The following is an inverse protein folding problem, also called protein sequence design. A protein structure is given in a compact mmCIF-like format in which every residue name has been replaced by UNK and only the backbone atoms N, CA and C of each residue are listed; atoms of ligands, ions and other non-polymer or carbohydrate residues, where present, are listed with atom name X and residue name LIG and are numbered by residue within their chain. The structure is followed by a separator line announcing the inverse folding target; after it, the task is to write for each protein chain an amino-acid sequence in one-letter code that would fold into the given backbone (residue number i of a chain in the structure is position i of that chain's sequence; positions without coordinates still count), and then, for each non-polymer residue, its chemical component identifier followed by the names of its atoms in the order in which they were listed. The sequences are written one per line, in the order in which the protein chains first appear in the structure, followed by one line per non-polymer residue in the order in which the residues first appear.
data_IF_149531879601
#
_entry.id   IF_149531879601
#
_cell.length_a   1.000
_cell.length_b   1.000
_cell.length_c   1.000
_cell.angle_alpha   90.00
_cell.angle_beta   90.00
_cell.angle_gamma   90.00
#
_symmetry.space_group_name_H-M   'P 1'
#
loop_
_entity.id
_entity.type
_entity.pdbx_description
1 polymer ?
#
# COMPACT_ATOMS: atom_id res chain seq x y z
N UNK A 1 4.16 8.27 -28.28
CA UNK A 1 3.88 7.63 -29.37
C UNK A 1 5.42 7.75 -30.24
N UNK A 2 5.43 6.66 -30.64
CA UNK A 2 6.75 6.39 -31.93
C UNK A 2 6.33 5.70 -32.70
N UNK A 3 7.16 6.62 -33.97
CA UNK A 3 6.19 6.54 -34.86
C UNK A 3 6.70 5.36 -36.62
N UNK A 4 7.44 4.09 -35.47
CA UNK A 4 8.12 3.19 -36.32
C UNK A 4 8.86 2.30 -35.02
N UNK A 5 8.61 1.30 -35.06
CA UNK A 5 9.45 0.23 -34.30
C UNK A 5 10.69 -0.03 -34.80
N UNK A 6 11.22 0.06 -36.31
CA UNK A 6 12.20 -0.28 -36.60
C UNK A 6 13.82 0.58 -36.42
N UNK A 7 12.95 1.82 -36.60
CA UNK A 7 14.13 3.11 -36.29
C UNK A 7 14.30 3.26 -34.36
N UNK A 8 13.32 2.40 -33.67
CA UNK A 8 13.83 2.16 -31.97
C UNK A 8 14.94 1.32 -32.12
N UNK A 9 14.81 0.26 -33.17
CA UNK A 9 15.52 -1.13 -33.12
C UNK A 9 16.60 -0.84 -33.10
N UNK A 10 17.24 0.09 -34.65
CA UNK A 10 17.92 0.42 -35.06
C UNK A 10 19.01 1.78 -34.39
N UNK A 11 18.32 2.36 -33.32
CA UNK A 11 18.55 2.90 -32.45
C UNK A 11 19.82 2.35 -31.00
N UNK A 12 18.75 1.24 -30.59
CA UNK A 12 19.18 0.38 -29.89
C UNK A 12 20.33 -0.67 -30.18
N UNK A 13 20.27 -0.65 -31.37
CA UNK A 13 21.49 -1.96 -31.53
C UNK A 13 22.62 -1.08 -32.35
N UNK A 14 22.89 -0.04 -33.17
CA UNK A 14 23.42 0.41 -33.72
C UNK A 14 23.94 2.01 -33.01
N UNK A 15 23.14 2.56 -32.03
CA UNK A 15 24.13 4.04 -31.68
C UNK A 15 23.84 3.73 -30.01
N UNK A 16 24.96 3.66 -29.96
CA UNK A 16 25.38 3.60 -28.50
C UNK A 16 25.58 4.75 -28.02
N UNK A 17 24.08 5.79 -27.70
CA UNK A 17 23.83 6.55 -27.24
C UNK A 17 24.69 7.01 -25.71
N UNK A 18 25.14 7.62 -25.54
CA UNK A 18 26.13 8.45 -24.31
C UNK A 18 24.88 8.83 -23.69
N UNK A 19 24.91 7.57 -22.71
CA UNK A 19 23.39 7.88 -21.72
C UNK A 19 22.34 6.57 -21.52
N UNK A 20 22.03 5.61 -22.58
CA UNK A 20 21.33 4.65 -22.27
C UNK A 20 22.41 3.24 -21.85
N UNK A 21 21.99 2.74 -20.99
CA UNK A 21 22.42 0.87 -20.72
C UNK A 21 22.33 0.12 -22.00
N UNK A 22 23.57 -1.09 -21.78
CA UNK A 22 23.39 -2.00 -22.92
C UNK A 22 22.12 -2.22 -22.83
N UNK A 23 21.68 -2.91 -24.02
CA UNK A 23 20.23 -3.48 -23.81
C UNK A 23 19.99 -4.46 -23.06
N UNK A 24 21.03 -5.68 -23.00
CA UNK A 24 20.23 -6.69 -21.78
C UNK A 24 20.23 -5.75 -20.47
N UNK A 25 21.79 -5.02 -20.17
CA UNK A 25 21.30 -4.51 -18.78
C UNK A 25 19.87 -3.64 -18.84
N UNK A 26 19.28 -3.23 -19.40
CA UNK A 26 18.07 -2.33 -19.53
C UNK A 26 17.31 -3.33 -19.16
N UNK A 27 16.82 -4.23 -20.42
CA UNK A 27 15.87 -5.43 -20.06
C UNK A 27 15.84 -6.25 -18.56
N UNK A 28 17.30 -6.01 -18.33
CA UNK A 28 17.12 -6.48 -16.61
C UNK A 28 16.57 -5.85 -15.58
N UNK A 29 16.85 -4.43 -15.56
CA UNK A 29 16.56 -3.54 -14.69
C UNK A 29 15.35 -3.34 -14.94
N UNK A 30 14.66 -3.47 -16.33
CA UNK A 30 13.04 -2.92 -16.25
C UNK A 30 12.45 -4.18 -15.87
N UNK A 31 12.96 -5.70 -15.90
CA UNK A 31 12.11 -6.44 -15.21
C UNK A 31 12.08 -6.49 -13.65
N UNK A 32 13.44 -5.80 -13.12
CA UNK A 32 13.72 -6.00 -11.65
C UNK A 32 12.62 -4.61 -11.45
N UNK A 33 12.75 -3.63 -11.48
CA UNK A 33 11.81 -2.28 -11.34
C UNK A 33 10.09 -2.87 -11.68
N UNK A 34 9.83 -3.53 -12.12
CA UNK A 34 8.41 -4.05 -12.00
C UNK A 34 8.04 -5.20 -11.47
N UNK A 35 8.79 -6.22 -10.86
CA UNK A 35 8.71 -6.75 -10.12
C UNK A 35 8.60 -6.17 -8.68
N UNK A 36 9.58 -5.20 -8.28
CA UNK A 36 9.77 -4.10 -6.83
C UNK A 36 8.58 -3.56 -7.18
N UNK A 37 8.03 -3.11 -7.95
CA UNK A 37 6.09 -2.44 -8.56
C UNK A 37 5.97 -3.24 -7.73
N UNK A 38 5.37 -4.63 -8.33
CA UNK A 38 4.12 -5.76 -8.25
C UNK A 38 4.20 -5.89 -6.50
N UNK A 39 4.89 -6.20 -6.28
CA UNK A 39 5.41 -6.55 -4.27
C UNK A 39 5.03 -5.40 -3.78
N UNK A 40 5.35 -4.41 -3.96
CA UNK A 40 4.83 -3.12 -3.35
C UNK A 40 3.28 -2.77 -3.42
N UNK A 41 2.90 -3.28 -4.44
CA UNK A 41 1.20 -2.94 -4.76
C UNK A 41 0.55 -3.80 -3.65
N UNK A 42 1.32 -5.10 -3.83
CA UNK A 42 0.69 -6.39 -2.90
C UNK A 42 0.87 -6.06 -1.67
N UNK A 43 1.95 -5.04 -1.04
CA UNK A 43 2.33 -5.26 0.36
C UNK A 43 1.60 -3.71 0.81
N UNK A 44 1.37 -2.92 0.15
CA UNK A 44 0.52 -1.60 0.26
C UNK A 44 -0.95 -1.75 0.26
N UNK A 45 -2.03 -2.91 -0.95
CA UNK A 45 -3.30 -3.43 -0.65
C UNK A 45 -3.30 -4.33 1.06
N UNK A 46 -2.15 -4.92 1.32
CA UNK A 46 -2.36 -5.75 3.02
C UNK A 46 -2.06 -4.89 4.26
N UNK A 47 -1.74 -4.02 4.28
CA UNK A 47 -1.65 -2.88 5.22
C UNK A 47 -2.77 -1.90 5.24
N UNK A 48 -3.48 -2.03 4.04
CA UNK A 48 -4.14 -0.96 4.01
C UNK A 48 -5.78 -1.26 4.47
N UNK A 49 -6.11 -2.79 3.81
CA UNK A 49 -6.58 -3.98 4.25
C UNK A 49 -7.04 -4.13 6.24
N UNK A 50 -5.61 -4.23 6.77
CA UNK A 50 -5.29 -4.13 7.63
C UNK A 50 -5.74 -2.98 8.80
N UNK A 51 -5.59 -1.81 8.02
CA UNK A 51 -5.50 -0.69 8.96
C UNK A 51 -7.32 -0.09 8.93
N UNK A 52 -7.92 -0.42 7.79
CA UNK A 52 -9.36 -0.69 7.76
C UNK A 52 -9.73 -1.43 8.59
N UNK A 53 -9.49 -2.67 8.54
CA UNK A 53 -9.99 -3.48 9.59
C UNK A 53 -9.68 -3.21 11.46
N UNK A 54 -8.89 -2.76 11.16
CA UNK A 54 -8.53 -1.55 12.49
C UNK A 54 -9.39 -0.63 13.17
N UNK A 55 -10.14 -0.25 11.86
CA UNK A 55 -11.00 1.20 12.43
C UNK A 55 -12.41 0.15 12.79
N UNK A 56 -12.50 -0.89 12.52
CA UNK A 56 -13.90 -1.58 12.85
C UNK A 56 -13.71 -2.53 14.06
N UNK A 57 -12.03 -2.33 15.28
CA UNK A 57 -12.24 -3.29 16.13
C UNK A 57 -13.56 -2.66 16.70
N UNK A 58 -14.60 -4.03 17.54
CA UNK A 58 -15.36 -3.98 18.68
C UNK A 58 -15.06 -3.33 20.07
N UNK A 59 -13.77 -3.50 20.21
CA UNK A 59 -12.82 -3.34 21.34
C UNK A 59 -12.61 -1.52 21.77
N UNK A 60 -12.63 -1.14 20.47
CA UNK A 60 -12.33 0.43 20.07
C UNK A 60 -13.66 1.08 20.55
N UNK A 61 -14.77 0.43 19.88
CA UNK A 61 -16.14 0.98 19.75
C UNK A 61 -16.92 0.88 21.29
N UNK A 62 -16.72 -0.15 22.19
CA UNK A 62 -16.99 -0.71 23.46
C UNK A 62 -16.14 0.35 24.42
N UNK A 63 -15.44 0.72 24.36
CA UNK A 63 -14.35 1.89 24.94
C UNK A 63 -14.73 3.19 24.63
N UNK A 64 -15.57 3.84 23.77
CA UNK A 64 -16.49 5.09 23.32
C UNK A 64 -17.35 4.87 24.27
N UNK A 65 -18.24 3.41 24.29
CA UNK A 65 -19.38 4.14 24.76
C UNK A 65 -19.28 4.21 26.57
N UNK A 66 -18.61 3.52 27.09
CA UNK A 66 -18.10 3.47 28.49
C UNK A 66 -17.86 4.56 28.91
N UNK A 67 -17.04 5.55 27.92
CA UNK A 67 -17.27 7.22 28.37
C UNK A 67 -18.14 7.87 28.58
N UNK A 68 -18.89 8.01 27.66
CA UNK A 68 -20.27 8.70 27.54
C UNK A 68 -21.61 8.07 28.27
N UNK A 69 -21.36 6.85 28.89
CA UNK A 69 -22.62 6.61 29.60
C UNK A 69 -22.65 6.00 31.14
N UNK A 70 -22.90 7.28 31.73
CA UNK A 70 -22.43 7.37 33.94
C UNK A 70 -24.12 6.37 34.48
N UNK A 71 -25.14 6.51 33.85
CA UNK A 71 -26.38 5.53 34.25
C UNK A 71 -26.71 4.73 33.58
N UNK A 72 -25.97 4.35 32.65
CA UNK A 72 -26.87 3.02 31.49
C UNK A 72 -25.60 1.55 32.09
N UNK A 73 -25.06 1.98 32.42
CA UNK A 73 -23.74 0.92 32.83
C UNK A 73 -24.36 -0.42 33.46
N UNK A 74 -25.64 -0.36 34.22
CA UNK A 74 -25.99 -1.13 34.77
C UNK A 74 -27.05 -2.60 34.27
N UNK A 75 -27.55 -1.67 33.06
CA UNK A 75 -28.01 -2.87 31.86
C UNK A 75 -27.36 -3.16 30.70
N UNK A 76 -26.82 -4.38 30.67
CA UNK A 76 -26.11 -5.17 29.81
C UNK A 76 -26.74 -5.42 28.32
N UNK A 77 -27.92 -5.12 27.94
CA UNK A 77 -28.76 -5.22 27.08
C UNK A 77 -28.78 -3.76 26.25
N UNK A 78 -28.88 -2.75 27.08
CA UNK A 78 -28.83 -1.33 26.93
C UNK A 78 -27.43 -0.94 26.19
N UNK A 79 -26.46 -1.09 26.61
CA UNK A 79 -25.12 -1.11 26.61
C UNK A 79 -24.89 -1.92 25.36
N UNK A 80 -25.32 -3.20 25.06
CA UNK A 80 -24.79 -4.03 23.77
C UNK A 80 -25.56 -3.28 22.53
N UNK A 81 -26.90 -2.48 22.76
CA UNK A 81 -27.60 -1.89 22.01
C UNK A 81 -27.40 -0.60 21.14
N UNK A 82 -26.54 0.18 22.37
CA UNK A 82 -25.76 1.57 21.95
C UNK A 82 -24.20 1.71 21.74
N UNK A 83 -23.87 0.19 22.10
CA UNK A 83 -22.68 0.14 21.04
C UNK A 83 -22.71 -0.39 19.75
N UNK A 84 -23.74 -1.45 19.53
CA UNK A 84 -24.34 -1.44 17.57
C UNK A 84 -24.86 -0.24 17.18
N UNK A 85 -25.00 0.68 17.83
CA UNK A 85 -26.19 2.32 17.21
C UNK A 85 -24.73 3.38 17.09
N UNK A 86 -23.88 3.13 17.74
CA UNK A 86 -22.30 3.46 18.09
C UNK A 86 -21.68 2.92 16.54
N UNK A 87 -21.73 1.52 16.54
CA UNK A 87 -20.82 0.85 15.73
C UNK A 87 -21.42 1.51 14.11
N UNK A 88 -22.88 1.45 13.77
CA UNK A 88 -23.48 1.85 12.87
C UNK A 88 -23.19 3.25 11.92
N UNK A 89 -23.19 3.93 12.80
CA UNK A 89 -22.70 5.60 13.36
C UNK A 89 -21.95 5.93 12.77
N UNK A 90 -20.49 5.40 13.29
CA UNK A 90 -18.78 5.08 13.38
C UNK A 90 -19.05 4.93 11.65
N UNK A 91 -19.63 3.53 11.48
CA UNK A 91 -19.49 3.09 9.84
C UNK A 91 -19.91 3.71 8.63
N UNK A 92 -20.29 4.72 8.81
CA UNK A 92 -20.88 5.65 7.67
C UNK A 92 -19.95 6.84 7.73
N UNK A 93 -19.66 7.43 8.51
CA UNK A 93 -18.76 8.29 8.39
C UNK A 93 -17.32 7.99 8.23
N UNK A 94 -16.57 6.78 8.54
CA UNK A 94 -14.98 5.90 8.46
C UNK A 94 -15.69 5.20 6.87
N UNK A 95 -17.00 4.96 6.20
CA UNK A 95 -17.13 4.86 4.78
C UNK A 95 -16.93 5.79 4.26
N UNK A 96 -17.16 7.32 4.25
CA UNK A 96 -17.06 8.24 3.95
C UNK A 96 -15.42 9.05 3.73
N UNK A 97 -15.08 8.80 4.78
CA UNK A 97 -13.70 9.36 4.65
C UNK A 97 -12.41 8.51 4.60
N UNK A 98 -12.94 6.65 4.08
CA UNK A 98 -12.17 5.51 3.82
C UNK A 98 -11.97 5.60 2.39
N UNK A 99 -11.70 6.50 1.75
CA UNK A 99 -11.33 6.23 0.50
C UNK A 99 -9.74 7.06 0.49
N UNK A 100 -9.92 8.55 1.03
CA UNK A 100 -8.57 9.45 1.00
C UNK A 100 -7.86 8.37 2.04
N UNK A 101 -8.26 7.98 3.46
CA UNK A 101 -7.39 7.26 4.26
C UNK A 101 -7.18 6.27 4.08
N UNK A 102 -7.49 5.52 3.01
CA UNK A 102 -7.17 4.15 2.28
C UNK A 102 -6.26 4.70 1.70
N UNK A 103 -6.27 5.75 0.77
CA UNK A 103 -5.02 5.95 -0.08
C UNK A 103 -4.18 6.11 0.13
N UNK A 104 -4.19 6.94 1.63
CA UNK A 104 -2.72 7.28 2.31
C UNK A 104 -2.02 6.74 2.71
N UNK A 105 -2.80 5.35 3.50
CA UNK A 105 -1.87 4.47 4.19
C UNK A 105 -1.62 3.24 3.19
N UNK A 106 -2.46 3.29 1.80
CA UNK A 106 -1.63 2.63 0.62
C UNK A 106 -0.42 3.06 0.06
N UNK A 107 -0.53 4.27 0.17
CA UNK A 107 1.05 5.13 -0.40
C UNK A 107 1.86 4.64 0.45
N UNK A 108 1.71 5.01 2.14
CA UNK A 108 2.96 5.06 2.64
C UNK A 108 3.40 3.50 2.60
N UNK A 109 2.49 2.27 2.60
CA UNK A 109 3.24 0.73 2.89
C UNK A 109 3.62 0.59 1.55
N UNK A 110 2.70 1.10 0.30
CA UNK A 110 3.64 0.33 -0.74
C UNK A 110 5.00 1.55 -1.00
N UNK A 111 5.55 2.41 -0.83
CA UNK A 111 6.53 3.18 -0.85
C UNK A 111 7.84 2.48 -0.20
N UNK A 112 7.52 2.34 1.26
CA UNK A 112 8.22 1.52 1.96
C UNK A 112 8.36 0.10 1.62
N UNK A 113 7.45 -0.89 1.41
CA UNK A 113 8.00 -1.87 0.59
C UNK A 113 8.39 -1.62 -1.01
N UNK A 114 8.57 -1.36 -1.46
CA UNK A 114 9.27 -0.81 -3.08
C UNK A 114 10.56 -0.79 -2.21
N UNK A 115 10.69 0.61 -1.31
CA UNK A 115 12.22 0.84 -0.89
C UNK A 115 13.12 -0.10 -0.79
N UNK A 116 12.45 -1.07 0.57
CA UNK A 116 12.89 -2.48 1.29
C UNK A 116 13.48 -3.63 -0.10
N UNK A 117 12.14 -3.18 -1.23
CA UNK A 117 12.70 -4.13 -2.30
C UNK A 117 13.95 -3.87 -3.33
N UNK A 118 14.30 -2.35 -3.62
CA UNK A 118 15.67 -1.85 -4.04
C UNK A 118 16.60 -2.07 -3.72
N UNK A 119 16.45 -1.74 -2.05
CA UNK A 119 17.89 -1.89 -0.97
C UNK A 119 18.37 -3.29 -1.11
N UNK A 120 17.48 -4.21 -0.91
CA UNK A 120 17.66 -5.89 -1.12
C UNK A 120 18.37 -6.19 -2.56
N UNK A 121 17.69 -5.83 -3.63
CA UNK A 121 18.32 -5.66 -4.95
C UNK A 121 20.00 -5.36 -5.14
N UNK A 122 20.03 -3.70 -4.02
CA UNK A 122 20.97 -3.27 -3.74
C UNK A 122 22.64 -4.31 -3.55
N UNK A 123 21.85 -4.48 -2.40
CA UNK A 123 22.61 -5.62 -1.41
C UNK A 123 23.03 -6.66 -1.98
N UNK A 124 21.87 -7.27 -3.25
CA UNK A 124 22.26 -8.48 -3.50
C UNK A 124 23.42 -7.97 -5.17
N UNK A 125 23.33 -7.36 -5.72
CA UNK A 125 24.20 -6.87 -6.63
C UNK A 125 26.04 -6.33 -6.20
N UNK A 126 25.93 -5.61 -4.64
CA UNK A 126 27.44 -5.35 -4.20
C UNK A 126 27.71 -6.66 -3.24
N UNK A 127 26.99 -7.71 -3.24
CA UNK A 127 27.48 -9.10 -2.38
C UNK A 127 28.01 -9.83 -3.54
N UNK A 128 27.75 -9.61 -4.81
CA UNK A 128 28.51 -10.73 -5.96
C UNK A 128 29.49 -9.85 -6.46
N UNK A 129 29.86 -8.98 -6.41
CA UNK A 129 31.51 -8.12 -6.68
C UNK A 129 32.64 -8.44 -5.82
N UNK A 130 32.44 -9.27 -4.58
CA UNK A 130 32.90 -9.48 -3.45
C UNK A 130 33.45 -11.00 -3.79
#
# INVERSE_FOLDING_TARGET
FCADADDVLDRLLLRHARGFLEPTTAVEKTFEDIQAHQMAIIAGLRAALKALLARFDPALLEQQVDSDSGLQRLLPMARKSKCWDLFVATFDQVADDASEDFMRLFGDAFNRAYEEQIQRLRQVKQGNMN
#
